data_IF_578737274095
#
_entry.id   IF_578737274095
#
_cell.length_a   1.000
_cell.length_b   1.000
_cell.length_c   1.000
_cell.angle_alpha   90.00
_cell.angle_beta   90.00
_cell.angle_gamma   90.00
#
_symmetry.space_group_name_H-M   'P 1'
#
loop_
_entity.id
_entity.type
_entity.pdbx_description
1 polymer ?
#
# COMPACT_ATOMS: atom_id res chain seq x y z
N UNK A 1 9.71 4.01 -23.17
CA UNK A 1 8.67 3.29 -22.17
C UNK A 1 7.02 3.86 -22.11
N UNK A 2 6.46 3.03 -22.16
CA UNK A 2 4.81 3.70 -22.26
C UNK A 2 4.81 4.48 -21.57
N UNK A 3 3.64 5.55 -22.38
CA UNK A 3 3.25 6.73 -21.39
C UNK A 3 2.23 6.09 -20.52
N UNK A 4 1.99 7.18 -19.60
CA UNK A 4 0.61 7.14 -18.62
C UNK A 4 -0.84 6.94 -19.80
N UNK A 5 -1.00 7.70 -20.99
CA UNK A 5 -1.81 7.66 -21.89
C UNK A 5 -1.79 6.07 -22.06
N UNK A 6 -0.85 5.74 -22.34
CA UNK A 6 -0.61 4.18 -23.05
C UNK A 6 -1.03 2.87 -22.21
N UNK A 7 -0.47 3.25 -21.06
CA UNK A 7 -1.40 2.32 -19.52
C UNK A 7 -2.57 2.42 -19.43
N UNK A 8 -3.42 3.53 -19.52
CA UNK A 8 -4.51 3.85 -18.92
C UNK A 8 -5.72 3.32 -20.67
N UNK A 9 -5.08 3.51 -21.75
CA UNK A 9 -5.76 2.91 -22.58
C UNK A 9 -5.10 0.90 -22.19
N UNK A 10 -4.35 0.83 -21.90
CA UNK A 10 -3.73 -0.88 -21.68
C UNK A 10 -4.73 -1.04 -20.39
N UNK A 11 -5.03 -0.46 -19.55
CA UNK A 11 -6.11 -0.75 -18.43
C UNK A 11 -7.00 -1.17 -19.07
N UNK A 12 -7.87 -0.48 -19.97
CA UNK A 12 -9.20 0.01 -20.09
C UNK A 12 -9.69 -1.47 -21.50
N UNK A 13 -8.50 -1.59 -22.19
CA UNK A 13 -8.74 -2.92 -23.21
C UNK A 13 -8.24 -4.27 -22.71
N UNK A 14 -7.40 -4.43 -21.14
CA UNK A 14 -7.62 -5.55 -20.30
C UNK A 14 -8.41 -5.71 -19.94
N UNK A 15 -9.36 -4.72 -19.58
CA UNK A 15 -10.74 -4.90 -18.53
C UNK A 15 -11.97 -5.38 -19.24
N UNK A 16 -11.47 -5.01 -20.69
CA UNK A 16 -12.70 -5.90 -21.40
C UNK A 16 -12.26 -7.24 -22.52
N UNK A 17 -11.06 -7.51 -22.70
CA UNK A 17 -9.98 -8.73 -23.19
C UNK A 17 -9.15 -8.60 -22.37
N UNK A 18 -9.32 -9.56 -20.85
CA UNK A 18 -8.02 -10.12 -20.27
C UNK A 18 -6.87 -11.18 -20.51
N UNK A 19 -7.63 -12.04 -21.92
CA UNK A 19 -7.26 -13.18 -22.56
C UNK A 19 -6.35 -12.11 -23.79
N UNK A 20 -7.11 -11.57 -24.56
CA UNK A 20 -6.16 -10.69 -25.63
C UNK A 20 -5.24 -9.90 -24.99
N UNK A 21 -4.99 -9.54 -24.30
CA UNK A 21 -4.03 -8.54 -23.42
C UNK A 21 -3.08 -8.87 -22.48
N UNK A 22 -2.87 -10.21 -22.57
CA UNK A 22 -2.00 -10.74 -21.33
C UNK A 22 -0.41 -10.50 -21.89
N UNK A 23 -0.35 -10.56 -22.87
CA UNK A 23 1.65 -10.81 -23.03
C UNK A 23 1.77 -9.19 -22.94
N UNK A 24 1.05 -7.93 -23.68
CA UNK A 24 1.22 -6.42 -23.03
C UNK A 24 1.40 -6.15 -21.98
N UNK A 25 0.31 -7.15 -21.01
CA UNK A 25 0.16 -6.97 -18.71
C UNK A 25 1.85 -7.29 -18.83
N UNK A 26 2.09 -8.76 -19.17
CA UNK A 26 3.04 -9.03 -18.34
C UNK A 26 4.72 -8.38 -18.81
N UNK A 27 4.76 -7.73 -20.26
CA UNK A 27 5.39 -6.80 -20.46
C UNK A 27 5.74 -5.75 -19.45
N UNK A 28 4.44 -4.87 -18.94
CA UNK A 28 4.36 -4.21 -18.09
C UNK A 28 4.56 -4.65 -16.54
N UNK A 29 4.54 -5.82 -16.12
CA UNK A 29 4.28 -6.47 -15.29
C UNK A 29 6.25 -6.54 -15.22
N UNK A 30 6.71 -7.14 -16.40
CA UNK A 30 8.54 -7.28 -15.91
C UNK A 30 8.84 -5.84 -15.88
N UNK A 31 8.13 -4.95 -16.48
CA UNK A 31 9.04 -3.40 -16.44
C UNK A 31 9.14 -3.28 -15.24
N UNK A 32 7.61 -3.03 -14.28
CA UNK A 32 7.47 -2.94 -13.00
C UNK A 32 8.56 -3.87 -12.08
N UNK A 33 8.62 -5.22 -12.22
CA UNK A 33 9.70 -5.60 -11.42
C UNK A 33 11.13 -5.32 -11.42
N UNK A 34 12.05 -4.45 -12.46
CA UNK A 34 12.89 -3.71 -12.77
C UNK A 34 12.84 -2.73 -12.45
N UNK A 35 12.17 -2.11 -12.10
CA UNK A 35 12.02 -0.63 -11.24
C UNK A 35 11.52 -0.59 -9.94
N UNK A 36 11.20 -1.84 -9.41
CA UNK A 36 11.51 -2.44 -7.82
C UNK A 36 12.78 -2.45 -7.81
N UNK A 37 13.35 -3.35 -8.44
CA UNK A 37 14.68 -3.85 -7.83
C UNK A 37 15.73 -2.77 -8.20
N UNK A 38 15.76 -1.84 -9.32
CA UNK A 38 16.29 -0.25 -8.90
C UNK A 38 15.62 0.19 -7.58
N UNK A 39 14.49 0.31 -7.08
CA UNK A 39 14.00 1.09 -6.08
C UNK A 39 14.74 0.47 -4.87
N UNK A 40 14.80 -0.48 -4.80
CA UNK A 40 15.21 -1.40 -3.38
C UNK A 40 17.18 -1.02 -3.44
N UNK A 41 17.67 -0.41 -4.62
CA UNK A 41 19.05 -0.15 -4.57
C UNK A 41 19.14 1.14 -4.08
N UNK A 42 17.92 1.78 -4.49
CA UNK A 42 18.52 3.66 -4.28
C UNK A 42 16.53 3.88 -3.70
N UNK A 43 15.98 3.53 -2.49
CA UNK A 43 14.75 3.91 -1.96
C UNK A 43 14.50 5.13 -2.07
N UNK A 44 15.57 6.19 -2.09
CA UNK A 44 14.85 7.72 -2.29
C UNK A 44 15.46 8.26 -3.44
N UNK A 45 15.24 7.63 -4.34
CA UNK A 45 15.18 7.66 -5.63
C UNK A 45 13.91 8.77 -6.20
N UNK A 46 13.59 9.17 -7.24
CA UNK A 46 12.60 8.92 -8.05
C UNK A 46 11.73 7.98 -8.49
N UNK A 47 11.12 7.99 -8.10
CA UNK A 47 10.27 6.72 -8.76
C UNK A 47 8.41 7.05 -9.47
N UNK A 48 8.74 7.62 -9.96
CA UNK A 48 7.67 8.44 -10.55
C UNK A 48 6.58 7.07 -11.46
N UNK A 49 7.52 6.70 -12.55
CA UNK A 49 7.34 5.36 -13.57
C UNK A 49 6.93 4.38 -12.81
N UNK A 50 7.50 4.25 -11.43
CA UNK A 50 7.80 2.78 -10.65
C UNK A 50 5.85 3.09 -9.81
N UNK A 51 5.34 3.90 -9.38
CA UNK A 51 4.38 4.51 -8.76
C UNK A 51 2.98 4.08 -10.07
N UNK A 52 3.65 4.54 -11.36
CA UNK A 52 2.80 4.65 -12.67
C UNK A 52 2.35 3.06 -12.76
N UNK A 53 3.26 2.18 -12.87
CA UNK A 53 3.54 0.88 -12.86
C UNK A 53 2.47 -0.08 -11.98
N UNK A 54 3.05 0.33 -10.26
CA UNK A 54 2.41 -0.12 -9.59
C UNK A 54 0.51 0.54 -9.28
N UNK A 55 0.11 1.93 -9.62
CA UNK A 55 -1.23 1.78 -9.71
C UNK A 55 -2.19 0.65 -10.98
N UNK A 56 -1.50 1.14 -11.99
CA UNK A 56 -1.75 -0.19 -13.49
C UNK A 56 -2.05 -1.20 -12.59
N UNK A 57 -1.32 -2.42 -12.16
CA UNK A 57 -1.29 -3.24 -11.89
C UNK A 57 -2.46 -3.60 -10.47
N UNK A 58 -2.43 -2.50 -9.95
CA UNK A 58 -3.49 -2.58 -8.64
C UNK A 58 -5.00 -2.80 -10.12
N UNK A 59 -4.93 -1.69 -10.64
CA UNK A 59 -6.18 -1.20 -11.44
C UNK A 59 -6.35 -2.62 -12.68
N UNK A 60 -5.31 -3.79 -12.75
CA UNK A 60 -5.54 -5.16 -13.63
C UNK A 60 -5.40 -6.17 -12.66
N UNK A 61 -4.67 -6.19 -11.34
CA UNK A 61 -4.40 -7.32 -10.87
C UNK A 61 -5.67 -8.66 -10.14
N UNK A 62 -6.55 -7.99 -10.42
CA UNK A 62 -7.80 -9.00 -10.97
C UNK A 62 -7.82 -9.87 -11.69
N UNK A 63 -7.52 -9.40 -13.16
CA UNK A 63 -8.08 -10.34 -14.25
C UNK A 63 -6.86 -10.94 -14.38
N UNK A 64 -5.57 -10.95 -13.53
CA UNK A 64 -4.49 -11.78 -13.84
C UNK A 64 -3.78 -12.51 -12.21
N UNK A 65 -4.84 -13.02 -11.16
CA UNK A 65 -4.35 -13.37 -10.40
C UNK A 65 -3.29 -14.53 -9.76
N UNK A 66 -3.15 -15.33 -11.06
CA UNK A 66 -1.76 -16.04 -10.79
C UNK A 66 -0.41 -14.85 -11.06
N UNK A 67 -0.55 -14.48 -12.00
CA UNK A 67 0.65 -13.67 -12.59
C UNK A 67 1.15 -12.84 -11.60
N UNK A 68 0.13 -11.70 -10.77
CA UNK A 68 0.21 -11.00 -9.37
C UNK A 68 0.20 -11.56 -8.50
N UNK A 69 0.21 -12.93 -8.29
CA UNK A 69 -0.05 -12.92 -6.96
C UNK A 69 1.08 -12.71 -5.44
N UNK A 70 2.62 -12.05 -6.04
CA UNK A 70 3.21 -11.61 -5.19
C UNK A 70 3.13 -10.24 -5.00
N UNK A 71 2.49 -9.44 -5.61
CA UNK A 71 2.07 -8.08 -6.05
C UNK A 71 1.95 -7.57 -4.55
N UNK A 72 1.09 -7.97 -3.98
CA UNK A 72 0.40 -7.41 -2.51
C UNK A 72 1.58 -7.20 -2.02
N UNK A 73 2.03 -8.51 -1.44
CA UNK A 73 3.03 -8.94 -0.81
C UNK A 73 4.09 -7.93 -0.67
N UNK A 74 4.81 -7.78 -2.21
CA UNK A 74 5.81 -6.95 -2.29
C UNK A 74 5.56 -5.64 -2.03
N UNK A 75 4.53 -5.27 -2.06
CA UNK A 75 3.98 -3.26 -2.60
C UNK A 75 3.81 -2.93 -0.72
N UNK A 76 3.41 -4.35 0.02
CA UNK A 76 3.25 -4.29 1.68
C UNK A 76 4.42 -3.97 2.54
N UNK A 77 5.92 -5.19 1.57
CA UNK A 77 6.88 -5.00 2.26
C UNK A 77 7.74 -3.49 1.90
N UNK A 78 7.33 -3.47 0.63
CA UNK A 78 8.09 -2.56 0.21
C UNK A 78 8.13 -1.01 0.75
N UNK A 79 7.14 -0.82 1.54
CA UNK A 79 6.51 -0.15 2.17
C UNK A 79 6.94 0.30 3.84
N UNK A 80 6.71 -0.84 4.38
CA UNK A 80 6.83 -1.36 6.01
C UNK A 80 8.79 -1.32 5.85
N UNK A 81 9.58 -1.26 4.76
CA UNK A 81 10.79 -1.27 5.11
C UNK A 81 11.37 -0.15 5.04
N UNK A 82 11.10 0.54 4.14
CA UNK A 82 11.23 1.63 2.66
C UNK A 82 10.60 3.02 2.93
N UNK A 83 9.63 3.29 3.76
CA UNK A 83 8.65 4.31 3.50
C UNK A 83 9.40 5.78 4.04
N UNK A 84 10.17 5.60 5.21
CA UNK A 84 10.63 6.83 5.32
C UNK A 84 11.65 7.76 4.60
N UNK A 85 12.26 6.83 3.68
CA UNK A 85 13.42 6.97 2.99
C UNK A 85 12.82 7.51 1.64
N UNK A 86 11.33 6.35 1.35
CA UNK A 86 10.75 6.90 0.06
C UNK A 86 10.44 8.20 0.03
N UNK A 87 10.44 8.98 -1.37
CA UNK A 87 9.89 10.28 -1.30
C UNK A 87 8.41 10.36 -0.81
N UNK A 88 7.59 11.47 -1.14
CA UNK A 88 6.64 11.72 -0.20
C UNK A 88 5.73 11.45 -1.17
N UNK A 89 5.56 11.69 -2.19
CA UNK A 89 5.06 11.31 -4.00
C UNK A 89 4.60 10.08 -4.04
N UNK A 90 5.63 9.17 -4.09
CA UNK A 90 5.45 7.76 -4.66
C UNK A 90 5.09 6.90 -3.42
N UNK A 91 5.49 7.87 -1.92
CA UNK A 91 4.41 6.99 -0.92
C UNK A 91 3.51 7.04 -0.82
N UNK A 92 2.98 7.72 -1.01
CA UNK A 92 1.27 8.09 -1.33
C UNK A 92 0.59 7.65 -2.29
N UNK A 93 1.18 7.70 -3.65
CA UNK A 93 0.81 6.47 -4.60
C UNK A 93 0.70 4.98 -4.07
N UNK A 94 2.01 4.31 -3.94
CA UNK A 94 1.41 3.66 -3.22
C UNK A 94 0.57 2.89 -2.28
N UNK A 95 0.42 3.75 -1.48
CA UNK A 95 -1.11 4.12 -0.57
C UNK A 95 -1.99 3.63 -0.94
N UNK A 96 -2.21 4.46 -2.01
CA UNK A 96 -3.63 4.44 -2.88
C UNK A 96 -3.59 3.59 -3.59
N UNK A 97 -2.25 2.88 -4.02
CA UNK A 97 -2.65 1.51 -4.40
C UNK A 97 -3.29 0.28 -3.66
N UNK A 98 -2.30 0.43 -2.21
CA UNK A 98 -3.32 -0.47 -1.56
C UNK A 98 -4.34 -0.33 -0.73
N UNK A 99 -5.24 0.71 -0.71
CA UNK A 99 -6.27 1.03 -0.36
C UNK A 99 -7.28 0.37 -1.86
N UNK A 100 -6.88 0.48 -3.05
CA UNK A 100 -7.39 0.26 -4.44
C UNK A 100 -7.86 -1.37 -4.22
N UNK A 101 -6.52 -1.96 -3.73
CA UNK A 101 -6.69 -3.48 -3.79
C UNK A 101 -7.41 -4.02 -2.42
N UNK A 102 -7.10 -3.30 -1.05
CA UNK A 102 -8.04 -3.59 -0.02
C UNK A 102 -9.93 -3.06 -0.26
N UNK A 103 -9.98 -2.01 -1.28
CA UNK A 103 -11.76 -1.99 -1.49
C UNK A 103 -12.30 -2.90 -2.48
N UNK A 104 -10.83 -3.97 -3.09
CA UNK A 104 -11.60 -4.75 -4.20
C UNK A 104 -11.59 -6.23 -3.27
N UNK A 105 -11.07 -6.26 -1.77
CA UNK A 105 -11.19 -7.51 -0.97
C UNK A 105 -9.72 -8.38 -1.45
N UNK A 106 -8.95 -7.62 -2.10
CA UNK A 106 -7.85 -8.83 -2.30
C UNK A 106 -6.80 -8.35 -1.13
N UNK A 107 -7.53 -7.78 -0.32
CA UNK A 107 -5.85 -7.60 1.04
C UNK A 107 -7.30 -7.59 2.05
N UNK A 108 -6.91 -8.40 3.51
CA UNK A 108 -8.00 -8.41 4.25
C UNK A 108 -7.19 -7.03 5.43
N UNK A 109 -8.14 -6.88 5.92
CA UNK A 109 -7.97 -5.36 6.95
C UNK A 109 -6.86 -5.23 7.99
N UNK A 110 -6.66 -6.78 8.52
CA UNK A 110 -6.31 -7.45 9.47
C UNK A 110 -4.82 -7.11 9.04
N UNK A 111 -4.20 -7.49 7.68
CA UNK A 111 -2.86 -7.40 7.09
C UNK A 111 -2.37 -5.97 6.96
N UNK A 112 -3.46 -5.24 6.42
CA UNK A 112 -3.38 -3.76 6.19
C UNK A 112 -3.31 -2.97 7.15
N UNK A 113 -3.85 -2.75 8.37
CA UNK A 113 -4.14 -1.91 9.01
C UNK A 113 -2.48 -1.76 10.12
N UNK A 114 -2.38 -2.61 10.36
CA UNK A 114 -0.98 -2.52 11.21
C UNK A 114 0.08 -1.73 10.36
N UNK A 115 0.67 -2.23 9.10
CA UNK A 115 1.38 -1.24 8.19
C UNK A 115 0.78 0.41 8.10
N UNK A 116 -0.43 0.41 7.64
CA UNK A 116 -0.50 1.54 7.92
C UNK A 116 -0.64 2.92 8.96
N UNK A 117 -0.77 1.98 10.41
CA UNK A 117 -0.72 2.37 11.51
C UNK A 117 0.47 2.85 11.66
N UNK A 118 1.72 2.42 11.33
CA UNK A 118 3.30 2.18 11.09
C UNK A 118 3.26 3.44 10.56
N UNK A 119 2.59 3.60 9.07
CA UNK A 119 3.25 4.90 8.07
C UNK A 119 2.66 6.30 8.60
N UNK A 120 1.91 6.35 10.05
CA UNK A 120 1.83 7.61 10.57
C UNK A 120 3.01 8.05 11.16
N UNK A 121 4.12 7.66 10.82
CA UNK A 121 5.52 7.72 11.62
C UNK A 121 6.12 9.05 10.43
N UNK A 122 6.02 8.30 9.42
CA UNK A 122 5.84 9.22 8.08
C UNK A 122 5.60 10.54 8.38
N UNK A 123 6.42 12.04 8.21
CA UNK A 123 5.99 13.34 8.61
C UNK A 123 5.78 13.72 7.36
N UNK A 124 4.29 13.36 6.42
CA UNK A 124 3.78 13.96 5.77
C UNK A 124 2.01 14.03 6.08
N UNK A 125 1.31 15.03 5.87
CA UNK A 125 0.27 15.37 6.66
C UNK A 125 -0.87 15.54 5.46
N UNK A 126 -0.37 15.25 4.47
CA UNK A 126 -1.24 14.50 2.81
C UNK A 126 -1.32 12.91 3.31
N UNK A 127 -0.40 12.74 3.68
CA UNK A 127 -0.40 10.39 3.70
C UNK A 127 -1.22 10.93 5.41
N UNK A 128 -1.00 11.07 5.99
CA UNK A 128 -2.03 10.87 7.66
C UNK A 128 -3.28 11.55 7.33
N UNK A 129 -3.81 12.34 6.82
CA UNK A 129 -5.03 12.21 6.02
C UNK A 129 -5.55 11.32 5.60
N UNK A 130 -4.89 11.17 4.17
CA UNK A 130 -5.25 9.35 3.12
C UNK A 130 -5.62 8.50 4.10
N UNK A 131 -4.70 8.25 5.11
CA UNK A 131 -4.54 6.88 6.03
C UNK A 131 -5.68 7.25 7.11
N UNK A 132 -5.65 8.03 7.73
CA UNK A 132 -6.91 8.64 8.91
C UNK A 132 -8.11 8.10 8.08
N UNK A 133 -8.59 8.52 6.96
CA UNK A 133 -10.04 9.23 6.27
C UNK A 133 -10.32 7.21 6.26
N UNK A 134 -9.58 6.72 5.12
CA UNK A 134 -9.22 5.28 4.97
C UNK A 134 -9.64 4.46 6.21
N UNK A 135 -8.99 3.94 7.38
CA UNK A 135 -8.85 3.57 8.11
C UNK A 135 -10.20 3.49 8.95
N UNK A 136 -10.84 4.95 9.21
CA UNK A 136 -12.01 4.98 9.96
C UNK A 136 -13.65 4.02 8.87
N UNK A 137 -13.26 4.38 7.64
CA UNK A 137 -13.96 4.10 6.64
C UNK A 137 -14.08 2.41 6.63
N UNK A 138 -13.10 1.84 6.29
CA UNK A 138 -12.65 0.66 6.65
C UNK A 138 -12.98 0.02 7.57
N UNK A 139 -12.59 0.85 9.04
CA UNK A 139 -12.89 -0.14 10.43
C UNK A 139 -14.89 -0.40 10.35
N UNK A 140 -15.43 0.86 9.89
CA UNK A 140 -17.07 0.98 9.88
C UNK A 140 -17.83 0.09 9.00
N UNK A 141 -17.40 -0.08 7.43
CA UNK A 141 -17.32 -1.16 6.83
C UNK A 141 -17.09 -2.86 7.43
N UNK A 142 -16.12 -3.53 7.78
CA UNK A 142 -15.35 -3.87 8.58
C UNK A 142 -16.73 -4.91 9.31
N UNK A 143 -17.13 -3.25 10.19
CA UNK A 143 -18.13 -3.96 11.19
C UNK A 143 -19.72 -3.98 11.25
N UNK A 144 -19.83 -3.73 9.89
CA UNK A 144 -21.39 -3.57 8.83
C UNK A 144 -22.30 -4.73 9.06
N UNK A 145 -23.00 -4.87 10.01
CA UNK A 145 -23.60 -6.30 10.21
C UNK A 145 -23.65 -7.17 11.57
N UNK A 146 -21.69 -7.03 11.37
CA UNK A 146 -21.97 -7.72 12.72
C UNK A 146 -20.20 -7.09 12.88
N UNK A 147 -20.06 -7.22 14.40
CA UNK A 147 -18.44 -6.83 14.77
C UNK A 147 -17.23 -8.23 14.79
N UNK A 148 -16.29 -7.05 13.90
CA UNK A 148 -15.04 -8.27 13.35
C UNK A 148 -14.13 -8.04 14.64
N UNK A 149 -14.52 -9.27 15.71
CA UNK A 149 -13.63 -9.60 16.96
C UNK A 149 -12.22 -9.03 16.51
N UNK A 150 -11.70 -10.12 15.38
CA UNK A 150 -10.47 -10.29 15.06
C UNK A 150 -9.51 -8.76 14.61
N UNK A 151 -10.71 -8.41 14.15
CA UNK A 151 -9.55 -6.76 13.72
C UNK A 151 -9.62 -5.89 14.81
N UNK A 152 -10.82 -6.10 15.26
CA UNK A 152 -10.82 -5.01 16.36
C UNK A 152 -9.96 -5.32 17.75
N UNK A 153 -9.50 -6.14 18.01
CA UNK A 153 -8.48 -6.78 19.00
C UNK A 153 -7.42 -6.33 18.17
N UNK A 154 -6.99 -6.75 16.56
CA UNK A 154 -5.89 -6.18 16.17
C UNK A 154 -5.51 -4.71 16.46
N UNK A 155 -6.58 -3.64 16.42
CA UNK A 155 -6.70 -2.26 16.43
C UNK A 155 -6.49 -1.82 17.71
N UNK A 156 -6.82 -2.36 18.72
CA UNK A 156 -6.67 -2.45 20.38
C UNK A 156 -5.09 -2.37 20.27
N UNK A 157 -4.91 -3.88 20.32
CA UNK A 157 -3.37 -4.17 20.35
C UNK A 157 -2.45 -3.17 20.11
N UNK A 158 -2.76 -2.91 18.46
CA UNK A 158 -1.51 -2.07 17.84
C UNK A 158 -1.76 -0.51 18.39
N UNK A 159 -2.98 0.19 18.90
CA UNK A 159 -3.08 0.79 19.41
C UNK A 159 -2.40 1.02 20.96
N UNK A 160 -2.63 0.75 22.05
CA UNK A 160 -2.00 -0.24 23.24
C UNK A 160 -0.46 0.00 23.14
N UNK A 161 0.00 -0.72 21.80
CA UNK A 161 1.51 -0.54 21.98
C UNK A 161 2.23 0.72 21.61
N UNK A 162 1.36 1.62 21.17
CA UNK A 162 1.45 3.06 20.66
C UNK A 162 1.85 4.14 22.05
N UNK A 163 0.66 3.56 22.88
CA UNK A 163 0.29 4.98 23.95
C UNK A 163 1.15 4.13 24.79
N UNK A 164 1.26 2.91 24.97
CA UNK A 164 2.44 2.66 26.09
C UNK A 164 4.11 2.44 25.99
N UNK A 165 4.77 2.86 24.77
CA UNK A 165 5.87 3.14 24.13
C UNK A 165 5.91 4.43 24.60
N UNK A 166 5.37 5.78 24.02
CA UNK A 166 5.19 6.75 24.53
C UNK A 166 5.27 7.21 26.19
N UNK A 167 4.63 6.37 26.91
CA UNK A 167 4.70 6.73 29.13
C UNK A 167 5.44 5.93 28.95
N UNK A 168 6.53 5.10 28.91
CA UNK A 168 7.59 4.94 29.01
C UNK A 168 9.12 5.66 28.67
N UNK A 169 8.60 7.01 27.99
CA UNK A 169 9.73 7.68 27.45
C UNK A 169 9.96 8.83 28.58
N UNK A 170 9.41 9.24 29.72
CA UNK A 170 9.04 9.75 30.22
C UNK A 170 9.82 10.32 32.24
N UNK A 171 10.74 9.11 32.63
CA UNK A 171 11.27 9.02 33.76
C UNK A 171 13.13 8.92 33.59
N UNK A 172 13.46 10.04 33.51
CA UNK A 172 14.60 10.11 33.33
C UNK A 172 15.73 11.87 33.88
N UNK A 173 15.52 12.18 35.19
CA UNK A 173 16.16 12.96 35.76
C UNK A 173 15.97 13.96 36.97
N UNK A 174 16.10 12.88 37.95
CA UNK A 174 16.53 13.30 39.18
C UNK A 174 17.19 12.57 40.39
N UNK A 175 18.45 12.64 39.98
CA UNK A 175 19.51 12.04 40.77
C UNK A 175 20.36 13.35 41.36
N UNK A 176 20.33 13.92 41.89
CA UNK A 176 21.27 15.11 42.19
C UNK A 176 20.79 16.08 43.55
#
# INVERSE_FOLDING_TARGET
MASIADLLALQGNIKKDPDGYKEEFLLQYKHYQALLEILLLKPSAEGKEFGELANFVAQVSRCYPKDTSDFTAGLMNLLDTHALLMNATLRRTLVQALILLRNRGQIDAVQQLPLFFKLFKCQDKLLRQQLYKHIIVDIRNANKGSRNEKLNRSVQNFLYSVVTVNSTGGGGGGGG
#
